data_IF_189011169235
#
_entry.id   IF_189011169235
#
_cell.length_a   1.000
_cell.length_b   1.000
_cell.length_c   1.000
_cell.angle_alpha   90.00
_cell.angle_beta   90.00
_cell.angle_gamma   90.00
#
_symmetry.space_group_name_H-M   'P 1'
#
loop_
_entity.id
_entity.type
_entity.pdbx_description
1 polymer ?
#
# COMPACT_ATOMS: atom_id res chain seq x y z
N UNK A 1 -11.69 -9.28 3.66
CA UNK A 1 -12.04 -8.62 2.62
C UNK A 1 -14.07 -8.73 2.95
N UNK A 2 -14.23 -7.74 3.04
CA UNK A 2 -15.42 -7.47 2.33
C UNK A 2 -15.94 -7.05 1.03
N UNK A 3 -17.53 -8.55 0.96
CA UNK A 3 -17.89 -8.44 0.05
C UNK A 3 -19.21 -7.45 -0.31
N UNK A 4 -19.62 -7.28 -1.47
CA UNK A 4 -20.48 -6.41 -1.90
C UNK A 4 -21.88 -5.81 -1.25
N UNK A 5 -22.24 -6.96 -0.57
CA UNK A 5 -23.01 -6.87 0.21
C UNK A 5 -22.79 -6.55 1.58
N UNK A 6 -21.83 -6.77 2.47
CA UNK A 6 -20.89 -6.57 3.64
C UNK A 6 -20.86 -4.74 3.38
N UNK A 7 -20.04 -4.37 2.51
CA UNK A 7 -19.87 -2.62 2.11
C UNK A 7 -21.28 -1.91 2.30
N UNK A 8 -22.63 -2.59 1.81
CA UNK A 8 -23.59 -1.63 1.89
C UNK A 8 -24.44 -1.35 2.62
N UNK A 9 -23.88 -2.57 3.99
CA UNK A 9 -24.36 -2.31 5.27
C UNK A 9 -23.03 -1.34 6.41
N UNK A 10 -22.38 -0.28 5.54
CA UNK A 10 -20.93 0.19 6.49
C UNK A 10 -22.11 1.46 6.12
N UNK A 11 -22.37 2.18 7.81
CA UNK A 11 -23.05 3.51 7.73
C UNK A 11 -22.31 4.37 7.82
N UNK A 12 -22.20 4.98 6.78
CA UNK A 12 -20.94 6.22 6.34
C UNK A 12 -21.29 7.15 7.19
N UNK A 13 -22.16 7.91 7.93
CA UNK A 13 -22.44 8.43 9.00
C UNK A 13 -21.91 8.33 10.12
N UNK A 14 -22.12 7.18 10.61
CA UNK A 14 -21.15 6.69 11.54
C UNK A 14 -19.62 6.62 11.34
N UNK A 15 -19.48 6.20 10.21
CA UNK A 15 -17.57 6.29 9.70
C UNK A 15 -17.43 7.43 9.99
N UNK A 16 -17.46 8.67 9.27
CA UNK A 16 -17.16 9.71 9.10
C UNK A 16 -17.29 10.76 10.06
N UNK A 17 -18.49 11.01 10.68
CA UNK A 17 -18.58 11.10 12.18
C UNK A 17 -17.29 10.63 13.31
N UNK A 18 -16.88 9.18 13.03
CA UNK A 18 -15.94 9.01 13.90
C UNK A 18 -14.39 9.48 13.60
N UNK A 19 -14.11 9.63 12.00
CA UNK A 19 -13.04 10.24 11.31
C UNK A 19 -12.76 12.02 11.61
N UNK A 20 -13.70 12.45 11.67
CA UNK A 20 -14.06 13.85 12.10
C UNK A 20 -13.60 14.35 13.45
N UNK A 21 -14.07 13.23 14.33
CA UNK A 21 -13.84 13.45 16.23
C UNK A 21 -11.80 13.36 16.10
N UNK A 22 -11.48 12.15 15.57
CA UNK A 22 -10.37 12.15 16.09
C UNK A 22 -9.75 13.55 15.18
N UNK A 23 -10.13 14.02 14.14
CA UNK A 23 -9.58 15.14 13.44
C UNK A 23 -9.82 16.32 14.29
N UNK A 24 -11.08 16.63 14.61
CA UNK A 24 -11.70 17.79 15.78
C UNK A 24 -10.38 17.56 16.83
N UNK A 25 -10.57 16.60 17.77
CA UNK A 25 -9.69 16.38 19.07
C UNK A 25 -7.94 16.73 18.65
N UNK A 26 -7.31 15.99 17.54
CA UNK A 26 -5.92 16.21 17.09
C UNK A 26 -5.84 17.37 16.17
N UNK A 27 -6.60 18.11 16.30
CA UNK A 27 -6.63 19.66 15.10
C UNK A 27 -5.80 19.57 13.64
N UNK A 28 -5.64 18.18 13.50
CA UNK A 28 -4.95 17.52 12.31
C UNK A 28 -5.88 16.13 11.56
N UNK A 29 -5.84 16.56 10.10
CA UNK A 29 -6.26 15.66 9.03
C UNK A 29 -5.64 14.34 9.62
N UNK A 30 -6.36 13.11 9.43
CA UNK A 30 -5.99 11.79 10.14
C UNK A 30 -5.28 11.17 9.05
N UNK A 31 -4.27 11.01 9.01
CA UNK A 31 -3.60 9.79 8.47
C UNK A 31 -3.43 8.06 8.68
N UNK A 32 -4.37 7.48 7.78
CA UNK A 32 -3.92 6.08 7.92
C UNK A 32 -3.14 5.43 7.49
N UNK A 33 -2.67 3.40 7.70
CA UNK A 33 -1.95 3.18 7.02
C UNK A 33 -3.27 2.11 6.50
N UNK A 34 -3.12 1.95 5.31
CA UNK A 34 -4.76 1.50 4.65
C UNK A 34 -4.77 0.05 4.74
N UNK A 35 -3.70 -0.70 5.67
CA UNK A 35 -3.32 -2.04 5.15
C UNK A 35 -4.49 -3.09 4.93
N UNK A 36 -5.54 -3.07 4.95
CA UNK A 36 -6.91 -4.00 4.60
C UNK A 36 -7.81 -3.39 3.93
N UNK A 37 -7.38 -2.49 3.06
CA UNK A 37 -8.38 -0.92 2.79
C UNK A 37 -7.72 -0.85 1.18
N UNK A 38 -6.73 -1.38 0.76
CA UNK A 38 -6.61 -2.16 -0.22
C UNK A 38 -7.23 -2.37 -1.62
N UNK A 39 -8.05 -3.13 -1.33
CA UNK A 39 -9.31 -4.07 -2.32
C UNK A 39 -10.51 -2.49 -2.10
N UNK A 40 -10.64 -1.63 -1.79
CA UNK A 40 -12.23 -0.92 -1.65
C UNK A 40 -11.52 0.58 -1.17
N UNK A 41 -10.23 0.85 -2.32
CA UNK A 41 -10.05 2.19 -2.79
C UNK A 41 -11.64 3.01 -3.29
N UNK A 42 -12.37 2.56 -4.42
CA UNK A 42 -13.54 3.11 -4.87
C UNK A 42 -14.35 3.31 -3.81
N UNK A 43 -14.87 2.19 -2.55
CA UNK A 43 -16.12 2.33 -2.10
C UNK A 43 -15.29 3.32 -0.82
N UNK A 44 -13.60 3.22 -0.69
CA UNK A 44 -13.64 4.64 0.78
C UNK A 44 -13.87 6.24 -0.09
N UNK A 45 -13.63 6.26 -1.14
CA UNK A 45 -13.85 7.45 -2.00
C UNK A 45 -15.28 7.97 -2.19
N UNK A 46 -15.85 6.90 -2.43
CA UNK A 46 -17.62 7.37 -2.15
C UNK A 46 -17.85 7.52 -0.98
N UNK A 47 -17.25 7.27 -0.14
CA UNK A 47 -17.82 7.53 1.31
C UNK A 47 -17.35 9.40 1.25
N UNK A 48 -16.13 9.60 0.91
CA UNK A 48 -15.61 10.95 1.24
C UNK A 48 -14.85 11.45 -0.14
N UNK A 49 -15.23 12.35 -0.92
CA UNK A 49 -14.15 12.55 -1.69
C UNK A 49 -13.17 13.44 -1.68
N UNK A 50 -12.99 13.74 -0.40
CA UNK A 50 -11.93 14.37 0.35
C UNK A 50 -10.48 13.80 0.68
N UNK A 51 -10.75 12.45 0.84
CA UNK A 51 -9.56 11.50 1.19
C UNK A 51 -8.70 11.31 -0.18
N UNK A 52 -7.47 11.38 0.50
CA UNK A 52 -6.06 11.04 -0.30
C UNK A 52 -5.74 9.87 -0.39
N UNK A 53 -5.31 9.18 -1.20
CA UNK A 53 -5.31 7.91 -1.47
C UNK A 53 -3.27 8.48 -1.79
N UNK A 54 -2.46 7.66 -0.76
CA UNK A 54 -1.15 8.11 -1.09
C UNK A 54 -1.00 6.29 -0.70
N UNK A 55 -0.30 6.12 -2.36
CA UNK A 55 0.41 4.71 -2.85
C UNK A 55 1.87 4.81 -3.31
N UNK A 56 2.57 4.12 -1.60
CA UNK A 56 4.21 4.09 -1.47
C UNK A 56 4.39 2.56 -2.39
N UNK A 57 4.33 2.57 -3.78
CA UNK A 57 5.37 1.70 -4.94
C UNK A 57 6.22 1.28 -4.21
N UNK A 58 6.53 0.05 -4.40
CA UNK A 58 8.08 -1.27 -4.25
C UNK A 58 8.17 -1.90 -4.96
N UNK A 59 9.60 -1.42 -5.70
CA UNK A 59 9.75 -3.11 -6.80
C UNK A 59 9.00 -4.45 -6.07
N UNK A 60 8.16 -5.21 -7.30
CA UNK A 60 7.83 -6.36 -6.48
C UNK A 60 8.55 -7.28 -6.18
N UNK A 61 9.69 -7.75 -6.54
CA UNK A 61 10.80 -8.13 -6.24
C UNK A 61 11.56 -7.98 -4.88
N UNK A 62 11.67 -7.04 -4.45
CA UNK A 62 11.96 -6.66 -3.20
C UNK A 62 11.00 -6.50 -2.55
N UNK A 63 10.02 -6.41 -2.57
CA UNK A 63 8.53 -6.89 -1.36
C UNK A 63 8.18 -8.22 -1.68
N UNK A 64 8.38 -8.96 -2.24
CA UNK A 64 8.33 -10.37 -2.35
C UNK A 64 9.38 -11.03 -1.69
N UNK A 65 10.36 -11.01 -1.81
CA UNK A 65 11.85 -11.14 -0.83
C UNK A 65 11.61 -10.84 0.49
N UNK A 66 11.24 -9.79 0.86
CA UNK A 66 10.57 -9.32 2.02
C UNK A 66 9.73 -10.02 2.90
N UNK A 67 8.88 -10.64 2.16
CA UNK A 67 7.47 -11.57 2.86
C UNK A 67 8.05 -12.90 2.81
N UNK A 68 8.99 -13.45 1.71
CA UNK A 68 10.13 -14.74 2.41
C UNK A 68 11.00 -14.75 3.80
N UNK A 69 11.82 -13.51 3.68
CA UNK A 69 12.07 -13.78 4.92
C UNK A 69 11.24 -13.39 6.41
N UNK A 70 10.40 -12.42 6.28
CA UNK A 70 9.14 -12.80 7.40
C UNK A 70 8.75 -13.72 7.90
N UNK A 71 8.60 -14.26 6.53
CA UNK A 71 8.08 -15.75 7.27
C UNK A 71 8.68 -16.57 7.49
N UNK A 72 10.49 -16.84 7.43
CA UNK A 72 11.53 -17.32 8.16
C UNK A 72 11.57 -16.58 9.15
N UNK A 73 11.92 -15.38 9.36
CA UNK A 73 11.69 -14.44 10.90
C UNK A 73 10.39 -14.71 11.55
N UNK A 74 9.45 -14.90 11.51
CA UNK A 74 8.43 -14.63 12.12
C UNK A 74 7.69 -16.78 12.80
N UNK A 75 8.20 -17.56 11.83
CA UNK A 75 7.41 -18.94 12.14
C UNK A 75 8.59 -19.67 11.81
N UNK A 76 9.71 -19.27 11.63
CA UNK A 76 10.72 -20.31 10.93
C UNK A 76 10.23 -21.61 10.06
N UNK A 77 9.24 -20.80 9.01
CA UNK A 77 8.81 -21.65 7.89
C UNK A 77 8.54 -20.92 6.71
N UNK A 78 8.78 -20.71 5.60
CA UNK A 78 8.97 -20.27 4.35
C UNK A 78 7.62 -20.07 3.62
N UNK A 79 6.86 -21.46 4.45
CA UNK A 79 5.18 -21.94 3.60
C UNK A 79 4.50 -21.59 4.21
N UNK A 80 4.47 -21.02 5.61
CA UNK A 80 3.77 -20.25 6.20
C UNK A 80 3.28 -19.21 5.71
N UNK A 81 2.16 -19.08 5.61
CA UNK A 81 1.72 -17.55 5.09
C UNK A 81 1.36 -17.06 5.90
N UNK A 82 2.30 -15.13 6.15
CA UNK A 82 2.20 -14.02 6.07
C UNK A 82 1.61 -12.65 5.46
N UNK A 83 1.19 -12.37 6.72
CA UNK A 83 0.56 -10.62 6.24
C UNK A 83 -0.92 -10.84 5.22
N UNK A 84 -1.33 -10.12 4.32
CA UNK A 84 -2.33 -10.59 3.65
C UNK A 84 -2.44 -11.04 2.53
N UNK A 85 -3.94 -11.46 2.47
CA UNK A 85 -4.53 -12.88 1.69
C UNK A 85 -5.16 -11.68 0.32
N UNK A 86 -4.44 -11.97 -0.87
CA UNK A 86 -4.88 -11.49 -2.28
C UNK A 86 -6.81 -12.48 -2.37
N UNK A 87 -6.85 -11.84 -3.25
CA UNK A 87 -8.16 -12.58 -3.63
C UNK A 87 -8.13 -13.79 -4.21
N UNK A 88 -6.80 -13.87 -4.78
CA UNK A 88 -6.49 -15.33 -5.53
C UNK A 88 -5.43 -16.35 -4.42
N UNK A 89 -5.94 -15.89 -3.31
CA UNK A 89 -5.11 -16.92 -2.10
C UNK A 89 -5.62 -17.71 -2.32
N UNK A 90 -6.82 -19.06 -2.28
CA UNK A 90 -7.30 -19.98 -2.42
C UNK A 90 -5.91 -21.13 -4.02
N UNK A 91 -6.17 -20.39 -4.83
CA UNK A 91 -5.08 -20.31 -5.90
C UNK A 91 -3.25 -20.96 -5.47
N UNK A 92 -3.12 -19.58 -4.64
CA UNK A 92 -1.78 -19.89 -4.12
C UNK A 92 -1.28 -20.49 -3.11
N UNK A 93 -2.34 -20.59 -2.32
CA UNK A 93 -1.91 -21.54 -0.63
C UNK A 93 -1.52 -22.96 -0.36
N UNK A 94 -1.83 -23.77 -1.93
CA UNK A 94 -1.16 -24.94 -1.94
C UNK A 94 0.33 -24.88 -2.98
N UNK A 95 0.84 -23.60 -3.85
CA UNK A 95 2.09 -23.88 -4.40
C UNK A 95 2.82 -23.60 -3.56
N UNK A 96 4.73 -23.25 -3.74
CA UNK A 96 6.01 -23.66 -3.49
C UNK A 96 5.83 -21.88 -3.37
N UNK A 97 6.83 -21.43 -1.88
CA UNK A 97 6.59 -20.37 -1.21
C UNK A 97 7.09 -19.22 -2.06
N UNK A 98 7.94 -20.12 -3.22
CA UNK A 98 8.34 -18.23 -4.23
C UNK A 98 7.32 -18.26 -5.05
N UNK A 99 6.61 -18.65 -5.36
CA UNK A 99 5.25 -18.66 -6.30
C UNK A 99 4.12 -18.13 -5.19
N UNK A 100 3.97 -18.21 -3.93
CA UNK A 100 3.14 -17.88 -3.08
C UNK A 100 3.15 -16.20 -2.72
N UNK A 101 4.66 -16.01 -2.81
CA UNK A 101 4.93 -14.49 -2.35
C UNK A 101 4.99 -13.56 -3.57
N UNK A 102 5.19 -14.27 -4.78
CA UNK A 102 5.29 -13.38 -6.02
C UNK A 102 3.22 -13.27 -6.38
N UNK A 103 2.58 -13.94 -6.54
CA UNK A 103 1.57 -14.00 -6.54
C UNK A 103 0.68 -13.06 -5.32
N UNK A 104 1.55 -13.19 -4.37
CA UNK A 104 0.80 -12.42 -2.76
C UNK A 104 0.91 -10.46 -3.09
N UNK A 105 2.34 -10.23 -4.07
CA UNK A 105 2.38 -8.97 -4.27
C UNK A 105 2.34 -8.84 -5.48
N UNK A 106 2.17 -9.58 -6.56
CA UNK A 106 1.44 -8.78 -8.16
C UNK A 106 -0.13 -8.84 -7.86
N UNK A 107 -1.00 -9.56 -7.12
CA UNK A 107 -2.05 -9.41 -6.86
C UNK A 107 -2.91 -8.44 -6.33
N UNK A 108 -1.84 -8.30 -5.33
CA UNK A 108 -1.87 -7.05 -4.26
C UNK A 108 -1.88 -5.62 -4.76
N UNK A 109 -0.65 -5.40 -5.18
CA UNK A 109 -0.59 -4.39 -6.10
C UNK A 109 -1.35 -4.09 -7.47
N UNK A 110 -1.76 -5.23 -7.97
CA UNK A 110 -2.84 -4.62 -9.56
C UNK A 110 -4.35 -4.60 -9.02
N UNK A 111 -4.81 -5.47 -7.28
CA UNK A 111 -5.64 -4.63 -6.69
C UNK A 111 -5.74 -3.05 -6.40
N UNK A 112 -4.48 -2.52 -6.21
CA UNK A 112 -4.28 -1.08 -5.86
C UNK A 112 -4.36 -0.46 -6.72
N UNK A 113 -3.69 -0.79 -8.11
CA UNK A 113 -3.73 -0.10 -9.59
C UNK A 113 -5.09 -0.51 -9.84
N UNK A 114 -5.69 -1.18 -10.01
CA UNK A 114 -7.27 -1.13 -10.76
C UNK A 114 -8.38 -0.26 -9.41
N UNK A 115 -8.02 -0.15 -8.27
CA UNK A 115 -8.39 0.76 -7.30
C UNK A 115 -8.40 1.99 -7.55
N UNK A 116 -7.14 2.32 -7.50
CA UNK A 116 -6.80 4.04 -8.25
C UNK A 116 -6.90 4.43 -9.48
N UNK A 117 -7.38 3.46 -10.12
CA UNK A 117 -7.79 4.00 -11.51
C UNK A 117 -9.08 4.32 -12.15
N UNK A 118 -9.68 4.36 -10.35
CA UNK A 118 -11.63 4.75 -11.12
C UNK A 118 -11.30 5.63 -10.01
N UNK A 119 -10.21 6.36 -9.22
CA UNK A 119 -10.64 7.33 -8.43
C UNK A 119 -9.95 8.82 -9.64
N UNK A 120 -10.29 10.07 -9.34
CA UNK A 120 -9.55 11.31 -9.82
C UNK A 120 -8.42 11.43 -9.88
N UNK A 121 -7.09 11.99 -10.31
CA UNK A 121 -6.18 11.83 -9.90
C UNK A 121 -6.07 13.07 -8.97
N UNK A 122 -6.46 13.44 -8.48
CA UNK A 122 -6.49 15.00 -7.30
C UNK A 122 -6.30 14.19 -6.13
N UNK A 123 -7.41 13.16 -5.94
CA UNK A 123 -7.85 12.13 -4.85
C UNK A 123 -6.35 11.24 -4.45
N UNK A 124 -5.23 11.01 -5.55
CA UNK A 124 -4.12 10.02 -5.61
C UNK A 124 -2.80 10.44 -5.71
N UNK A 125 -1.87 9.93 -4.62
CA UNK A 125 -0.60 10.29 -4.88
C UNK A 125 0.31 9.15 -5.01
N UNK A 126 1.02 8.96 -6.04
CA UNK A 126 1.93 7.39 -6.11
C UNK A 126 3.31 8.24 -5.92
N UNK A 127 4.37 7.66 -5.41
CA UNK A 127 5.64 7.91 -5.11
C UNK A 127 6.18 6.32 -4.94
N UNK A 128 7.55 6.38 -5.05
CA UNK A 128 8.62 5.23 -5.69
C UNK A 128 8.56 4.87 -4.19
N UNK A 129 9.55 3.45 -3.49
CA UNK A 129 9.78 3.14 -2.39
C UNK A 129 11.16 3.92 -2.02
N UNK A 130 11.93 3.85 -3.39
CA UNK A 130 13.49 4.44 -3.37
C UNK A 130 13.56 6.15 -3.58
N UNK A 131 12.49 6.85 -4.17
CA UNK A 131 12.47 8.33 -3.98
C UNK A 131 12.46 8.85 -3.13
N UNK A 132 11.17 8.15 -1.74
CA UNK A 132 10.78 8.43 -0.61
C UNK A 132 11.84 8.04 0.23
N UNK A 133 12.90 7.32 0.15
CA UNK A 133 13.99 6.97 0.95
C UNK A 133 14.95 8.13 0.64
N UNK A 134 15.26 8.22 -0.62
CA UNK A 134 16.08 9.49 -0.68
C UNK A 134 15.71 11.01 -0.55
N UNK A 135 14.30 10.98 -0.38
CA UNK A 135 13.51 12.34 -0.17
C UNK A 135 12.34 12.38 0.35
N UNK A 136 12.35 12.28 1.57
CA UNK A 136 11.04 11.87 2.63
C UNK A 136 10.32 13.39 2.56
N UNK A 137 11.01 14.46 2.38
CA UNK A 137 10.64 16.30 2.42
C UNK A 137 9.84 16.16 1.24
N UNK A 138 9.61 15.27 -0.28
CA UNK A 138 8.96 15.65 -1.22
C UNK A 138 7.76 15.12 -1.45
N UNK A 139 7.19 14.18 -0.59
CA UNK A 139 6.16 13.38 -0.10
C UNK A 139 5.05 14.19 0.74
N UNK A 140 5.59 15.14 1.59
CA UNK A 140 5.18 16.03 2.60
C UNK A 140 4.60 17.11 1.05
N UNK A 141 5.34 17.64 0.44
CA UNK A 141 5.23 19.10 -0.22
C UNK A 141 4.20 18.17 -0.96
N UNK A 142 4.07 17.17 -1.70
CA UNK A 142 2.99 16.58 -2.90
C UNK A 142 1.77 16.04 -1.94
N UNK A 143 1.73 16.06 -0.46
CA UNK A 143 0.71 16.12 0.02
C UNK A 143 0.07 17.24 0.48
N UNK A 144 0.62 18.24 0.85
CA UNK A 144 0.35 19.32 0.32
C UNK A 144 -0.42 19.94 -0.53
N UNK A 145 0.32 19.79 -1.74
CA UNK A 145 0.20 20.03 -2.68
C UNK A 145 -1.44 19.39 -3.77
N UNK A 146 -1.55 17.98 -2.54
CA UNK A 146 -2.90 17.57 -3.01
C UNK A 146 -4.26 18.21 -2.04
N UNK A 147 -3.94 18.53 -1.13
CA UNK A 147 -4.83 19.01 0.06
C UNK A 147 -5.70 20.38 -0.73
N UNK A 148 -4.16 21.15 -0.97
CA UNK A 148 -4.71 22.46 -1.87
C UNK A 148 -5.50 22.32 -3.32
N UNK A 149 -4.95 21.16 -3.96
CA UNK A 149 -6.06 21.59 -5.42
C UNK A 149 -7.44 20.76 -4.60
N UNK A 150 -7.71 20.13 -3.17
CA UNK A 150 -9.15 19.75 -2.82
C UNK A 150 -9.78 21.21 -1.88
N UNK A 151 -8.99 22.10 -2.13
CA UNK A 151 -9.35 22.99 -1.37
C UNK A 151 -8.75 23.51 0.22
N UNK A 152 -8.20 22.47 0.46
CA UNK A 152 -7.46 22.73 1.83
C UNK A 152 -6.44 23.00 2.44
N UNK A 153 -5.68 24.13 3.01
CA UNK A 153 -4.65 24.53 3.25
C UNK A 153 -4.03 23.60 4.61
N UNK A 154 -2.87 22.58 4.14
CA UNK A 154 -1.98 22.49 5.11
C UNK A 154 -1.22 23.13 5.61
N UNK A 155 -0.64 23.46 7.08
CA UNK A 155 0.25 23.97 7.54
C UNK A 155 1.53 22.74 7.57
N UNK A 156 2.84 23.35 7.04
CA UNK A 156 3.67 22.54 7.31
C UNK A 156 4.69 22.77 7.72
N UNK A 157 4.57 24.33 7.97
CA UNK A 157 5.79 24.98 8.18
C UNK A 157 6.50 25.16 9.54
N UNK A 158 5.59 24.43 10.29
CA UNK A 158 5.62 24.14 11.87
C UNK A 158 6.54 22.65 11.93
N UNK A 159 6.59 22.05 10.93
CA UNK A 159 7.12 20.65 11.36
C UNK A 159 8.48 20.48 11.19
N UNK A 160 9.08 19.66 12.03
CA UNK A 160 10.15 19.06 12.69
C UNK A 160 11.00 18.79 11.40
N UNK A 161 11.81 19.78 10.16
CA UNK A 161 12.46 18.96 9.55
C UNK A 161 13.39 17.84 9.75
N UNK A 162 13.77 18.00 10.62
CA UNK A 162 15.03 16.86 11.30
C UNK A 162 14.03 15.24 10.75
N UNK A 163 12.93 15.22 11.01
CA UNK A 163 12.36 14.04 11.04
C UNK A 163 12.27 13.88 9.45
N UNK A 164 12.20 14.25 8.66
CA UNK A 164 12.15 14.29 7.30
C UNK A 164 14.11 14.13 6.32
N UNK A 165 14.72 13.73 7.47
CA UNK A 165 15.87 12.90 7.00
C UNK A 165 15.89 11.89 5.91
N UNK A 166 17.01 12.18 4.96
CA UNK A 166 16.79 10.69 4.04
C UNK A 166 17.67 9.62 4.76
N UNK A 167 17.38 8.36 4.24
CA UNK A 167 17.19 7.28 4.74
C UNK A 167 18.04 6.32 3.99
N UNK A 168 18.75 5.27 4.11
CA UNK A 168 18.80 4.17 3.11
C UNK A 168 17.75 3.26 3.07
N UNK A 169 17.79 2.98 1.49
CA UNK A 169 16.71 1.95 0.78
C UNK A 169 16.88 0.78 1.35
N UNK A 170 16.55 0.18 1.67
CA UNK A 170 16.52 -1.91 1.79
C UNK A 170 16.39 -2.37 0.64
N UNK A 171 16.74 -1.95 -0.80
CA UNK A 171 16.64 -2.28 -2.12
C UNK A 171 17.99 -3.40 -2.12
N UNK A 172 18.08 -4.44 -1.74
CA UNK A 172 19.17 -5.09 -1.95
C UNK A 172 18.97 -6.72 -2.44
N UNK A 173 19.55 -7.50 -3.18
CA UNK A 173 19.13 -8.71 -3.46
C UNK A 173 20.15 -9.74 -2.46
N UNK A 174 19.04 -9.96 -1.48
CA UNK A 174 19.63 -11.24 -0.03
C UNK A 174 19.01 -12.79 -0.27
N UNK A 175 18.44 -13.00 -1.68
CA UNK A 175 18.63 -14.51 -1.79
C UNK A 175 19.56 -15.23 -2.76
N UNK A 176 19.25 -16.32 -2.84
CA UNK A 176 20.61 -17.22 -3.79
C UNK A 176 20.22 -16.95 -5.02
N UNK A 177 21.63 -17.32 -5.99
CA UNK A 177 21.37 -16.92 -6.93
C UNK A 177 19.87 -17.98 -7.99
N UNK A 178 19.76 -18.95 -7.45
CA UNK A 178 18.69 -19.49 -8.23
C UNK A 178 17.13 -19.20 -7.41
N UNK A 179 17.27 -19.02 -6.17
CA UNK A 179 15.98 -18.30 -5.82
C UNK A 179 15.44 -16.62 -6.32
N UNK A 180 16.79 -16.05 -6.39
CA UNK A 180 16.86 -14.61 -6.90
C UNK A 180 15.92 -15.10 -8.56
N UNK A 181 16.18 -16.35 -9.45
CA UNK A 181 16.06 -16.67 -11.04
C UNK A 181 14.25 -16.69 -10.77
N UNK A 182 14.21 -17.94 -9.67
CA UNK A 182 13.01 -18.26 -9.66
C UNK A 182 11.86 -17.15 -9.18
N UNK A 183 12.29 -16.42 -8.32
CA UNK A 183 11.36 -15.14 -7.93
C UNK A 183 11.59 -14.28 -9.46
N UNK A 184 11.99 -13.64 -9.78
CA UNK A 184 11.93 -13.25 -11.35
C UNK A 184 11.27 -13.69 -12.21
N UNK A 185 11.79 -15.12 -12.71
CA UNK A 185 10.71 -15.57 -13.89
C UNK A 185 9.16 -15.56 -13.42
N UNK A 186 9.13 -16.41 -12.08
CA UNK A 186 7.64 -16.05 -11.43
C UNK A 186 6.87 -14.67 -11.38
N UNK A 187 7.69 -13.18 -11.22
CA UNK A 187 6.84 -12.24 -11.39
C UNK A 187 6.73 -11.88 -12.72
N UNK A 188 7.66 -12.06 -13.64
CA UNK A 188 7.30 -11.99 -15.26
C UNK A 188 6.52 -13.26 -15.66
N UNK A 189 6.31 -13.91 -15.50
CA UNK A 189 5.04 -15.05 -15.88
C UNK A 189 3.75 -14.50 -15.50
N UNK A 190 3.35 -13.82 -14.63
CA UNK A 190 2.38 -13.40 -13.54
C UNK A 190 2.35 -11.81 -14.47
N UNK A 191 3.12 -10.72 -14.77
CA UNK A 191 3.18 -9.99 -15.83
C UNK A 191 2.71 -10.00 -17.00
N UNK A 192 3.09 -11.26 -17.81
CA UNK A 192 3.01 -11.10 -18.91
C UNK A 192 1.82 -12.40 -19.75
N UNK A 193 0.53 -12.48 -18.55
CA UNK A 193 -0.53 -12.70 -18.68
C UNK A 193 -1.99 -12.44 -18.73
N UNK A 194 -1.86 -10.32 -18.86
CA UNK A 194 -2.14 -9.68 -19.03
C UNK A 194 -2.72 -9.41 -20.53
#
# INVERSE_FOLDING_TARGET
RMDADQLKKVNRERFLNQIGAFEFLMGKPLAMKGMMLYDHIPFLYSLNKNFVFVDLSRDLFFNAQSLIFAREQYFDDRKKWYSFKPQEYNTLKDKGPTEQVAGQVYYIRNSIDNGLSQIPETNQLSIDYSEFCSNPKSLLLNIKSKFAQLGFNLDIDKLDTSLFAPFESKESNKLCQDETALLKDELLRLQGHE
#
